data_IF_846510492680
#
_entry.id   IF_846510492680
#
_cell.length_a   1.000
_cell.length_b   1.000
_cell.length_c   1.000
_cell.angle_alpha   90.00
_cell.angle_beta   90.00
_cell.angle_gamma   90.00
#
_symmetry.space_group_name_H-M   'P 1'
#
loop_
_entity.id
_entity.type
_entity.pdbx_description
1 polymer ?
#
# COMPACT_ATOMS: atom_id res chain seq x y z
N UNK A 1 6.23 -6.43 9.30
CA UNK A 1 5.62 -6.67 8.59
C UNK A 1 4.17 -6.77 8.68
N UNK A 2 3.32 -6.04 8.15
CA UNK A 2 1.79 -6.66 7.99
C UNK A 2 1.51 -7.03 6.71
N UNK A 3 0.19 -7.38 6.05
CA UNK A 3 0.24 -8.20 5.26
C UNK A 3 -1.58 -7.43 4.72
N UNK A 4 -2.13 -6.78 3.71
CA UNK A 4 -3.47 -6.19 3.38
C UNK A 4 -3.57 -6.56 2.06
N UNK A 5 -4.91 -5.54 1.59
CA UNK A 5 -5.36 -5.90 0.38
C UNK A 5 -5.23 -4.41 -0.59
N UNK A 6 -5.17 -4.23 -1.61
CA UNK A 6 -5.14 -2.80 -2.15
C UNK A 6 -6.70 -2.91 -2.60
N UNK A 7 -7.13 -1.51 -1.22
CA UNK A 7 -8.36 -1.41 -1.58
C UNK A 7 -8.56 -0.39 -3.04
N UNK A 8 -7.99 0.84 -3.29
CA UNK A 8 -7.64 1.17 -4.87
C UNK A 8 -6.43 1.94 -5.12
N UNK A 9 -6.18 2.21 -6.26
CA UNK A 9 -5.12 2.73 -6.26
C UNK A 9 -5.10 3.59 -7.54
N UNK A 10 -4.57 4.71 -7.47
CA UNK A 10 -4.87 5.98 -8.39
C UNK A 10 -3.60 6.25 -9.31
N UNK A 11 -2.91 5.45 -10.74
CA UNK A 11 -1.87 5.51 -11.27
C UNK A 11 -1.75 6.88 -11.44
N UNK A 12 -2.85 8.06 -12.45
CA UNK A 12 -2.18 9.08 -12.48
C UNK A 12 -1.65 9.82 -11.10
N UNK A 13 -2.43 9.91 -10.17
CA UNK A 13 -2.11 10.77 -8.92
C UNK A 13 -1.10 10.09 -8.03
N UNK A 14 -0.45 8.44 -8.62
CA UNK A 14 0.40 7.85 -7.66
C UNK A 14 0.62 7.77 -6.43
N UNK A 15 -0.91 6.93 -5.94
CA UNK A 15 -1.45 7.07 -4.32
C UNK A 15 -2.71 6.24 -4.15
N UNK A 16 -2.72 5.24 -3.46
CA UNK A 16 -4.25 4.52 -2.71
C UNK A 16 -3.86 4.35 -1.91
N UNK A 17 -4.87 3.31 -1.32
CA UNK A 17 -5.21 2.90 -0.02
C UNK A 17 -5.39 1.49 0.05
N UNK A 18 -4.36 0.85 1.18
CA UNK A 18 -4.52 -0.71 1.53
C UNK A 18 -5.07 -0.63 2.53
N UNK A 19 -6.46 -1.61 2.84
CA UNK A 19 -6.83 -2.19 4.05
C UNK A 19 -6.71 -3.35 4.46
N UNK A 20 -5.60 -3.46 5.97
CA UNK A 20 -5.07 -4.19 6.49
C UNK A 20 -6.11 -5.19 6.88
N UNK A 21 -5.12 -6.53 6.54
CA UNK A 21 -5.84 -7.65 7.17
C UNK A 21 -6.66 -7.86 8.21
N UNK A 22 -5.81 -7.49 9.28
CA UNK A 22 -6.16 -7.36 10.78
C UNK A 22 -7.07 -7.03 10.94
N UNK A 23 -8.03 -6.19 10.12
CA UNK A 23 -8.96 -5.08 10.64
C UNK A 23 -8.74 -3.38 11.01
N UNK A 24 -7.77 -3.47 11.06
CA UNK A 24 -7.20 -1.77 11.35
C UNK A 24 -7.58 -0.66 9.91
N UNK A 25 -7.33 0.44 10.34
CA UNK A 25 -8.15 1.28 9.16
C UNK A 25 -6.88 1.17 8.02
N UNK A 26 -8.02 1.90 7.13
CA UNK A 26 -6.89 1.92 5.80
C UNK A 26 -5.99 2.73 5.84
N UNK A 27 -4.54 2.16 5.41
CA UNK A 27 -3.48 3.18 4.93
C UNK A 27 -2.78 3.03 4.02
N UNK A 28 -2.82 5.09 4.05
CA UNK A 28 -2.20 5.64 2.83
C UNK A 28 -1.37 5.02 2.27
N UNK A 29 -1.01 4.84 0.79
CA UNK A 29 0.08 4.29 -0.32
C UNK A 29 0.42 5.14 -1.06
N UNK A 30 1.68 5.47 -1.15
CA UNK A 30 2.14 6.11 -2.17
C UNK A 30 3.14 5.58 -3.51
N UNK A 31 3.39 5.52 -4.80
CA UNK A 31 4.21 5.19 -5.39
C UNK A 31 5.50 4.40 -5.03
N UNK A 32 5.94 5.92 -4.08
CA UNK A 32 7.21 6.16 -3.90
C UNK A 32 7.43 5.12 -2.51
N UNK A 33 6.56 4.18 -2.13
CA UNK A 33 6.68 3.27 -1.06
C UNK A 33 6.35 1.86 -1.53
N UNK A 34 6.54 1.79 -2.97
CA UNK A 34 6.01 0.73 -3.65
C UNK A 34 7.52 -0.02 -3.49
N UNK A 35 7.86 -1.39 -3.12
CA UNK A 35 9.50 -1.53 -3.35
C UNK A 35 9.03 -2.78 -4.67
N UNK A 36 9.41 -2.32 -5.88
CA UNK A 36 9.07 -3.37 -7.16
C UNK A 36 9.70 -2.99 -8.51
N UNK A 37 10.23 -3.66 -9.33
CA UNK A 37 10.95 -3.18 -9.96
C UNK A 37 10.12 -2.92 -11.53
N UNK A 38 10.76 -1.71 -12.01
CA UNK A 38 9.49 -1.57 -12.99
C UNK A 38 8.64 -0.26 -13.05
N UNK A 39 7.49 -1.07 -13.82
CA UNK A 39 6.09 0.30 -13.35
C UNK A 39 6.02 -0.01 -11.73
N UNK A 40 5.93 1.52 -11.17
CA UNK A 40 5.15 1.24 -10.03
C UNK A 40 3.48 1.73 -9.52
N UNK A 41 2.89 0.65 -9.88
CA UNK A 41 1.66 0.55 -9.21
C UNK A 41 0.74 -0.49 -8.70
N UNK A 42 -0.39 -0.35 -7.97
CA UNK A 42 -0.86 -1.72 -7.50
C UNK A 42 -2.52 -1.43 -8.16
N UNK A 43 -2.88 -2.44 -8.52
CA UNK A 43 -4.26 -3.02 -8.69
C UNK A 43 -5.18 -3.59 -7.37
N UNK A 44 -6.43 -3.11 -7.95
CA UNK A 44 -7.62 -3.08 -6.43
C UNK A 44 -7.84 -4.56 -6.17
N UNK A 45 -7.75 -4.85 -5.23
CA UNK A 45 -7.84 -6.20 -4.61
C UNK A 45 -6.71 -7.09 -4.82
N UNK A 46 -5.25 -6.15 -5.00
CA UNK A 46 -4.00 -7.28 -5.08
C UNK A 46 -3.31 -6.78 -3.43
N UNK A 47 -3.06 -8.32 -3.49
CA UNK A 47 -2.37 -8.77 -1.85
C UNK A 47 -0.99 -8.44 -1.88
N UNK A 48 -0.62 -7.35 -0.73
CA UNK A 48 0.37 -7.12 -0.30
C UNK A 48 1.20 -7.45 0.97
N UNK A 49 2.64 -7.10 0.72
CA UNK A 49 2.61 -7.20 2.38
C UNK A 49 3.28 -5.83 2.01
N UNK A 50 3.81 -5.45 3.45
CA UNK A 50 4.12 -3.31 3.86
C UNK A 50 4.61 -3.69 5.11
N UNK A 51 5.31 -2.39 5.61
CA UNK A 51 5.21 -1.81 7.09
C UNK A 51 4.55 -0.72 7.09
N UNK A 52 4.01 -0.92 8.54
CA UNK A 52 3.23 0.66 9.17
C UNK A 52 4.28 1.22 9.73
N UNK A 53 4.18 2.94 9.01
CA UNK A 53 4.94 3.82 9.27
C UNK A 53 3.88 4.88 9.31
N UNK A 54 4.47 5.74 10.83
CA UNK A 54 3.67 7.44 10.83
C UNK A 54 4.16 8.29 10.08
N UNK A 55 3.24 8.87 9.46
CA UNK A 55 3.49 9.58 8.19
C UNK A 55 2.99 11.01 8.79
N UNK A 56 2.89 12.23 7.69
CA UNK A 56 2.56 13.33 8.03
C UNK A 56 0.80 13.00 7.99
N UNK A 57 0.37 12.68 7.44
CA UNK A 57 -1.27 12.59 7.43
C UNK A 57 -1.36 11.00 7.62
N UNK A 58 -0.91 10.58 9.14
CA UNK A 58 -1.35 9.16 9.64
C UNK A 58 -0.42 8.23 9.72
N UNK A 59 -1.28 7.24 9.76
CA UNK A 59 -0.57 6.23 9.40
C UNK A 59 -0.29 5.73 7.75
N UNK A 60 0.66 5.18 7.42
CA UNK A 60 0.71 4.75 5.92
C UNK A 60 1.72 3.80 5.80
N UNK A 61 1.55 2.90 4.53
CA UNK A 61 2.04 1.75 4.46
C UNK A 61 3.56 1.96 3.43
N UNK A 62 4.82 1.33 4.01
CA UNK A 62 5.55 1.83 3.27
C UNK A 62 6.43 0.51 3.20
N UNK A 63 7.30 0.08 2.30
CA UNK A 63 7.97 -1.17 1.67
C UNK A 63 6.89 -1.94 1.08
N UNK A 64 6.15 -1.61 0.39
CA UNK A 64 5.07 -2.30 -0.20
C UNK A 64 5.54 -3.28 -0.96
N UNK A 65 4.94 -4.61 -1.27
CA UNK A 65 5.27 -5.63 -1.92
C UNK A 65 4.35 -6.44 -2.20
N UNK A 66 4.54 -6.73 -3.32
CA UNK A 66 3.62 -8.00 -4.04
C UNK A 66 3.59 -9.12 -3.24
N UNK A 67 2.70 -9.72 -2.60
CA UNK A 67 2.13 -10.78 -1.89
C UNK A 67 1.45 -12.14 -2.26
N UNK A 68 2.42 -13.10 -2.49
CA UNK A 68 1.33 -14.28 -2.98
C UNK A 68 1.71 -14.22 -4.61
#
# INVERSE_FOLDING_TARGET
MSAGTVKWFNDAKGYGFITPDDGSEDLFAHFSAINMSGFKTLKEGQKVSFDVVQGPKGKQASNIQKSG
#
